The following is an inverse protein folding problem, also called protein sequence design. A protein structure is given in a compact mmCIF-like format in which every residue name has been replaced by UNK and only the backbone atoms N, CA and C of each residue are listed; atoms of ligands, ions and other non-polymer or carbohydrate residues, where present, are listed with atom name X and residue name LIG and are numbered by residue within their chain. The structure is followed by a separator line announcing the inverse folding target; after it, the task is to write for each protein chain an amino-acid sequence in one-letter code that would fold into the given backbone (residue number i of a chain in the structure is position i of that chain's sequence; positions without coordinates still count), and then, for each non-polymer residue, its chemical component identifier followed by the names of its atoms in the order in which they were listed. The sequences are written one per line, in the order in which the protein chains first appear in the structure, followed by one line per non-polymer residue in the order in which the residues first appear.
data_IF_325387074396
#
_entry.id   IF_325387074396
#
_cell.length_a   1.000
_cell.length_b   1.000
_cell.length_c   1.000
_cell.angle_alpha   90.00
_cell.angle_beta   90.00
_cell.angle_gamma   90.00
#
_symmetry.space_group_name_H-M   'P 1'
#
loop_
_entity.id
_entity.type
_entity.pdbx_description
1 polymer ?
#
# COMPACT_ATOMS: atom_id res chain seq x y z
N UNK A 1 -26.52 -21.30 3.62
CA UNK A 1 -25.42 -22.36 3.23
C UNK A 1 -25.02 -21.90 2.70
N UNK A 2 -23.84 -21.09 2.33
CA UNK A 2 -23.21 -20.66 1.02
C UNK A 2 -22.10 -21.80 0.60
N UNK A 3 -22.19 -21.79 -0.43
CA UNK A 3 -21.14 -22.70 -1.13
C UNK A 3 -20.00 -22.53 -0.82
N UNK A 4 -18.87 -23.15 -0.32
CA UNK A 4 -17.67 -23.23 -0.63
C UNK A 4 -17.01 -22.33 -1.77
N UNK A 5 -16.33 -21.36 -2.17
CA UNK A 5 -15.65 -20.57 -3.20
C UNK A 5 -14.64 -21.58 -3.24
N UNK A 6 -13.77 -21.71 -4.16
CA UNK A 6 -13.33 -22.54 -4.63
C UNK A 6 -11.72 -22.49 -4.41
N UNK A 7 -11.15 -23.32 -4.14
CA UNK A 7 -9.66 -23.35 -3.67
C UNK A 7 -8.70 -22.74 -4.52
N UNK A 8 -8.98 -21.41 -4.76
CA UNK A 8 -7.38 -21.23 -5.77
C UNK A 8 -6.22 -20.75 -4.60
N UNK A 9 -5.08 -21.59 -4.25
CA UNK A 9 -4.59 -21.58 -3.58
C UNK A 9 -3.11 -20.61 -3.96
N UNK A 10 -3.61 -19.53 -4.86
CA UNK A 10 -2.69 -18.01 -5.02
C UNK A 10 -2.33 -17.69 -3.40
N UNK A 11 -1.89 -18.23 -3.00
CA UNK A 11 -0.73 -17.48 -1.87
C UNK A 11 0.07 -16.27 -2.65
N UNK A 12 -0.60 -15.18 -2.65
CA UNK A 12 -0.09 -13.70 -3.48
C UNK A 12 0.66 -13.17 -2.00
N UNK A 13 1.98 -13.00 -2.00
CA UNK A 13 2.82 -12.10 -0.65
C UNK A 13 2.82 -10.50 -0.95
N UNK A 14 2.54 -10.25 -0.24
CA UNK A 14 2.42 -8.66 -0.09
C UNK A 14 3.78 -8.15 -0.89
N UNK A 15 3.78 -7.38 -1.45
CA UNK A 15 5.39 -6.93 -1.92
C UNK A 15 5.53 -5.64 -1.08
N UNK A 16 6.85 -5.27 -0.63
CA UNK A 16 7.40 -4.17 -0.17
C UNK A 16 6.74 -2.81 -0.64
N UNK A 17 6.59 -2.39 -0.65
CA UNK A 17 5.80 -1.09 -0.72
C UNK A 17 6.36 0.36 0.26
N UNK A 18 7.33 0.15 1.09
CA UNK A 18 7.72 1.16 2.03
C UNK A 18 9.05 1.68 1.26
N UNK A 19 8.59 3.22 1.21
CA UNK A 19 9.51 4.19 0.59
C UNK A 19 9.13 4.14 -1.18
N UNK A 20 8.02 3.71 -1.38
CA UNK A 20 7.09 4.00 -2.83
C UNK A 20 6.46 5.10 -2.82
N UNK A 21 6.27 6.07 -3.94
CA UNK A 21 5.22 6.44 -3.85
C UNK A 21 4.10 6.19 -3.56
N UNK A 22 2.79 6.80 -2.96
CA UNK A 22 1.75 6.05 -3.10
C UNK A 22 1.71 5.68 -4.47
N UNK A 23 1.32 6.15 -5.04
CA UNK A 23 0.92 6.23 -6.81
C UNK A 23 1.30 4.31 -7.22
N UNK A 24 2.49 4.30 -7.04
CA UNK A 24 3.36 3.19 -7.51
C UNK A 24 2.97 1.77 -6.55
N UNK A 25 2.81 1.98 -5.36
CA UNK A 25 2.10 1.22 -4.40
C UNK A 25 0.64 0.67 -4.86
N UNK A 26 -0.17 1.72 -4.77
CA UNK A 26 -1.81 1.39 -5.48
C UNK A 26 -1.34 0.67 -6.74
N UNK A 27 -0.60 1.16 -8.34
CA UNK A 27 -0.28 0.04 -8.97
C UNK A 27 0.28 -0.96 -8.76
N UNK A 28 1.19 -1.49 -8.01
CA UNK A 28 1.33 -2.91 -7.23
C UNK A 28 0.51 -3.66 -6.77
N UNK A 29 -0.29 -3.14 -5.98
CA UNK A 29 -1.22 -3.60 -5.36
C UNK A 29 -2.42 -4.39 -6.48
N UNK A 30 -2.83 -3.07 -7.45
CA UNK A 30 -3.87 -3.66 -8.79
C UNK A 30 -3.08 -4.47 -9.57
N UNK A 31 -1.98 -4.34 -9.73
CA UNK A 31 -1.28 -5.12 -10.83
C UNK A 31 -2.05 -6.96 -9.98
N UNK A 32 -1.69 -7.51 -8.82
CA UNK A 32 -1.86 -8.11 -7.61
C UNK A 32 -3.66 -9.21 -7.67
N UNK A 33 -4.20 -7.73 -8.24
CA UNK A 33 -5.23 -7.89 -7.65
C UNK A 33 -6.29 -7.57 -6.49
N UNK A 34 -5.50 -7.00 -5.46
CA UNK A 34 -5.27 -6.33 -3.95
C UNK A 34 -5.94 -5.19 -4.55
N UNK A 35 -7.01 -4.53 -2.90
CA UNK A 35 -7.06 -3.68 -2.52
C UNK A 35 -6.29 -2.55 -1.77
N UNK A 36 -5.85 -1.31 -2.44
CA UNK A 36 -5.44 -0.31 -1.84
C UNK A 36 -5.65 0.92 -1.15
N UNK A 37 -5.80 0.13 0.69
CA UNK A 37 -6.45 1.37 1.37
C UNK A 37 -5.37 2.33 1.50
N UNK A 38 -5.13 3.16 1.05
CA UNK A 38 -4.43 4.20 1.17
C UNK A 38 -5.04 5.77 2.20
N UNK A 39 -3.86 5.75 2.99
CA UNK A 39 -3.94 6.60 4.05
C UNK A 39 -3.24 7.97 4.20
N UNK A 40 -3.56 9.17 3.75
CA UNK A 40 -2.38 9.93 3.90
C UNK A 40 -1.66 10.29 2.41
N UNK A 41 -0.89 11.26 1.84
CA UNK A 41 0.12 11.44 1.37
C UNK A 41 0.97 11.67 0.85
N UNK A 42 2.07 11.28 -0.38
CA UNK A 42 3.35 11.40 -0.28
C UNK A 42 3.90 9.51 -0.82
N UNK A 43 4.81 9.56 0.45
CA UNK A 43 5.63 8.09 0.18
C UNK A 43 5.42 6.81 1.23
N UNK A 44 5.19 5.96 1.16
CA UNK A 44 4.59 4.79 1.88
C UNK A 44 5.70 4.59 3.01
N UNK A 45 4.95 5.03 4.42
CA UNK A 45 5.56 4.95 5.57
C UNK A 45 5.65 3.96 6.06
N UNK A 46 4.51 3.51 6.10
CA UNK A 46 3.73 1.73 6.86
C UNK A 46 2.86 1.40 5.87
N UNK A 47 3.01 -0.26 6.21
CA UNK A 47 1.92 -1.35 5.41
C UNK A 47 1.60 -1.92 5.75
N UNK A 48 -0.07 -2.60 6.17
CA UNK A 48 -0.43 -3.27 6.91
C UNK A 48 -1.71 -4.28 5.88
N UNK A 49 -0.95 -5.30 5.94
CA UNK A 49 0.13 -6.39 6.52
C UNK A 49 1.44 -6.27 6.01
N UNK A 50 2.42 -6.59 6.82
CA UNK A 50 3.71 -6.57 6.60
C UNK A 50 3.70 -7.29 5.28
N UNK A 51 5.03 -6.64 4.70
CA UNK A 51 5.59 -7.58 3.27
C UNK A 51 6.22 -8.49 3.37
N UNK A 52 6.07 -9.44 2.84
CA UNK A 52 5.76 -11.05 2.52
C UNK A 52 4.64 -11.69 3.58
N UNK A 53 4.14 -10.97 3.42
CA UNK A 53 2.67 -11.69 4.50
C UNK A 53 1.69 -12.34 3.10
N UNK A 54 1.29 -13.52 3.16
CA UNK A 54 0.50 -14.20 2.39
C UNK A 54 -0.80 -13.59 2.50
N UNK A 55 -1.81 -13.09 1.15
CA UNK A 55 -2.64 -12.36 0.89
C UNK A 55 -3.16 -13.20 0.09
N UNK A 56 -4.86 -12.69 0.60
CA UNK A 56 -6.00 -13.62 -0.88
C UNK A 56 -5.84 -13.06 -1.80
N UNK A 57 -6.04 -13.33 -3.10
CA UNK A 57 -6.50 -12.33 -4.20
C UNK A 57 -7.53 -11.57 -4.26
N UNK A 58 -8.09 -10.22 -3.78
CA UNK A 58 -9.16 -9.29 -3.74
C UNK A 58 -9.07 -9.04 -1.83
N UNK A 59 -8.30 -9.47 -1.31
CA UNK A 59 -8.00 -8.85 -0.11
C UNK A 59 -7.73 -7.06 0.06
N UNK A 60 -7.69 -6.43 1.23
CA UNK A 60 -7.44 -5.02 1.16
C UNK A 60 -6.21 -5.13 1.85
N UNK A 61 -5.26 -4.02 1.35
CA UNK A 61 -4.29 -3.82 2.13
C UNK A 61 -4.33 -2.29 2.79
N UNK A 62 -3.79 -1.83 4.23
CA UNK A 62 -3.53 -0.45 4.17
C UNK A 62 -2.57 0.21 4.09
N UNK A 63 -2.00 0.98 3.85
CA UNK A 63 -1.17 2.32 3.35
C UNK A 63 -1.16 3.01 3.84
N UNK A 64 -0.13 3.65 5.12
CA UNK A 64 0.04 4.56 5.40
C UNK A 64 1.15 5.67 4.63
N UNK A 65 0.84 6.89 4.42
CA UNK A 65 1.81 7.74 3.40
C UNK A 65 2.28 8.72 3.95
N UNK A 66 3.40 9.51 4.17
CA UNK A 66 3.71 10.49 4.82
C UNK A 66 4.25 11.98 4.08
N UNK A 67 3.68 12.66 3.70
CA UNK A 67 4.25 13.84 3.28
C UNK A 67 5.33 14.43 3.47
N UNK A 68 6.42 13.95 2.85
CA UNK A 68 7.54 14.89 2.79
C UNK A 68 7.34 15.96 2.67
N UNK A 69 6.80 17.02 3.32
CA UNK A 69 6.78 18.36 2.97
C UNK A 69 7.74 19.00 2.59
N UNK A 70 7.94 19.64 1.14
CA UNK A 70 9.44 20.13 1.26
C UNK A 70 9.78 21.23 2.20
N UNK A 71 10.65 21.11 3.33
CA UNK A 71 10.71 22.73 4.04
C UNK A 71 10.65 23.90 3.31
N UNK A 72 9.50 24.34 3.97
CA UNK A 72 9.58 26.21 3.20
C UNK A 72 10.43 26.84 3.24
N UNK A 73 10.81 27.75 2.09
CA UNK A 73 12.32 28.19 2.21
C UNK A 73 12.23 28.91 2.98
N UNK A 74 13.41 29.84 3.86
CA UNK A 74 13.59 30.44 5.29
C UNK A 74 12.94 31.72 4.72
N UNK A 75 11.94 32.09 5.39
CA UNK A 75 11.52 33.75 4.78
C UNK A 75 12.63 34.58 4.85
N UNK A 76 12.87 35.37 4.47
CA UNK A 76 13.50 36.67 3.66
C UNK A 76 13.16 37.32 5.36
N UNK A 77 14.77 37.12 6.04
CA UNK A 77 15.19 37.94 7.34
C UNK A 77 14.68 39.66 6.63
N UNK A 78 14.09 40.27 7.39
CA UNK A 78 14.05 42.13 7.55
C UNK A 78 15.37 42.30 7.70
#
# INVERSE_FOLDING_TARGET
MVPARPLGHGELLLPELHGMSGRAAVLALSRLGLEARVTGDGVVTAQEPAAGTPMEPGSSCRLWLTRIAPNPPPGPRP
#
